data_IF_360137000683
#
_entry.id   IF_360137000683
#
_cell.length_a   1.000
_cell.length_b   1.000
_cell.length_c   1.000
_cell.angle_alpha   90.00
_cell.angle_beta   90.00
_cell.angle_gamma   90.00
#
_symmetry.space_group_name_H-M   'P 1'
#
loop_
_entity.id
_entity.type
_entity.pdbx_description
1 polymer ?
#
# COMPACT_ATOMS: atom_id res chain seq x y z
N UNK A 1 32.87 4.44 27.64
CA UNK A 1 32.73 3.95 26.48
C UNK A 1 31.93 4.99 25.28
N UNK A 2 32.73 5.68 24.72
CA UNK A 2 31.85 6.83 23.83
C UNK A 2 31.88 5.17 22.57
N UNK A 3 30.58 5.18 22.32
CA UNK A 3 29.65 4.83 21.48
C UNK A 3 29.92 5.44 20.25
N UNK A 4 31.25 5.08 18.86
CA UNK A 4 31.55 5.62 17.84
C UNK A 4 29.80 5.66 17.35
N UNK A 5 29.22 6.64 16.73
CA UNK A 5 27.55 6.76 16.14
C UNK A 5 28.40 6.87 14.85
N UNK A 6 27.98 5.79 14.02
CA UNK A 6 28.40 5.76 12.89
C UNK A 6 27.55 6.62 11.62
N UNK A 7 27.55 7.69 11.12
CA UNK A 7 27.01 8.81 10.65
C UNK A 7 27.01 7.69 9.05
N UNK A 8 25.92 6.76 8.23
CA UNK A 8 26.04 6.35 7.08
C UNK A 8 25.26 7.78 6.46
N UNK A 9 25.52 7.84 4.69
CA UNK A 9 24.78 8.23 4.15
C UNK A 9 24.37 7.57 2.80
N UNK A 10 23.37 8.02 2.09
CA UNK A 10 22.46 7.35 1.31
C UNK A 10 23.05 5.51 1.22
N UNK A 11 22.93 4.70 0.37
CA UNK A 11 22.67 3.68 0.50
C UNK A 11 24.04 3.06 1.64
N UNK A 12 24.62 3.69 2.16
CA UNK A 12 26.01 2.97 2.89
C UNK A 12 25.65 2.87 4.32
N UNK A 13 24.09 3.11 4.50
CA UNK A 13 23.66 2.33 5.46
C UNK A 13 23.06 0.87 5.76
N UNK A 14 22.63 0.77 4.14
CA UNK A 14 21.67 -0.60 3.85
C UNK A 14 23.12 -1.37 3.88
N UNK A 15 24.48 -1.24 3.05
CA UNK A 15 25.35 -1.75 2.51
C UNK A 15 25.91 -2.07 3.79
N UNK A 16 25.49 -1.05 5.22
CA UNK A 16 26.72 -1.66 6.86
C UNK A 16 25.07 -2.83 7.14
N UNK A 17 24.38 -2.49 6.84
CA UNK A 17 23.21 -3.25 7.96
C UNK A 17 23.13 -4.46 7.02
N UNK A 18 22.76 -4.69 5.76
CA UNK A 18 23.47 -5.91 4.63
C UNK A 18 24.61 -6.57 4.80
N UNK A 19 25.97 -6.41 5.28
CA UNK A 19 27.47 -7.12 5.69
C UNK A 19 26.76 -7.31 7.26
N UNK A 20 26.03 -7.06 8.30
CA UNK A 20 26.58 -7.17 9.60
C UNK A 20 25.26 -8.38 9.69
N UNK A 21 23.44 -8.21 8.82
CA UNK A 21 22.83 -9.28 8.76
C UNK A 21 23.54 -10.49 8.21
N UNK A 22 24.03 -10.48 7.20
CA UNK A 22 24.95 -11.52 6.57
C UNK A 22 25.64 -12.12 6.94
N UNK A 23 26.48 -11.85 7.60
CA UNK A 23 27.41 -12.15 8.71
C UNK A 23 26.37 -13.16 10.15
N UNK A 24 25.74 -12.42 10.56
CA UNK A 24 24.88 -13.29 11.64
C UNK A 24 24.16 -14.18 10.77
N UNK A 25 23.12 -14.14 10.04
CA UNK A 25 22.18 -15.42 9.21
C UNK A 25 22.91 -15.69 8.12
N UNK A 26 24.10 -15.72 7.50
CA UNK A 26 24.49 -16.59 6.55
C UNK A 26 23.63 -16.93 5.63
N UNK A 27 23.35 -17.87 5.30
CA UNK A 27 22.70 -18.53 3.83
C UNK A 27 21.05 -17.88 4.38
N UNK A 28 20.36 -17.85 5.25
CA UNK A 28 19.46 -17.18 5.55
C UNK A 28 18.98 -16.15 5.37
N UNK A 29 19.97 -15.17 5.20
CA UNK A 29 19.70 -13.89 4.56
C UNK A 29 20.42 -13.44 3.54
N UNK A 30 19.30 -13.06 2.97
CA UNK A 30 19.74 -12.73 0.98
C UNK A 30 19.02 -11.10 1.01
N UNK A 31 20.29 -10.64 0.64
CA UNK A 31 20.88 -8.96 0.64
C UNK A 31 20.99 -8.54 -0.76
N UNK A 32 20.26 -9.53 -1.97
CA UNK A 32 20.21 -9.40 -3.49
C UNK A 32 19.29 -8.46 -3.77
N UNK A 33 18.23 -7.81 -3.19
CA UNK A 33 17.04 -7.45 -3.18
C UNK A 33 17.26 -6.12 -3.30
N UNK A 34 16.50 -5.32 -4.50
CA UNK A 34 16.60 -3.57 -4.48
C UNK A 34 16.49 -2.86 -3.66
N UNK A 35 15.46 -3.02 -2.52
CA UNK A 35 14.88 -2.59 -1.83
C UNK A 35 14.65 -3.24 -0.08
N UNK A 36 14.99 -4.49 0.19
CA UNK A 36 14.61 -4.73 1.45
C UNK A 36 15.96 -5.86 1.20
N UNK A 37 16.43 -6.50 2.10
CA UNK A 37 16.85 -7.39 2.79
C UNK A 37 15.94 -8.32 3.25
N UNK A 38 16.11 -9.62 2.70
CA UNK A 38 15.30 -10.95 2.96
C UNK A 38 15.75 -11.73 4.21
N UNK A 39 15.08 -11.73 5.38
CA UNK A 39 15.66 -13.54 6.36
C UNK A 39 14.48 -14.31 5.44
N UNK A 40 14.78 -15.82 5.81
CA UNK A 40 14.26 -16.91 5.60
C UNK A 40 13.64 -16.89 6.63
N UNK A 41 12.76 -18.08 6.25
CA UNK A 41 11.58 -18.59 7.58
C UNK A 41 12.79 -19.88 8.00
N UNK A 42 12.28 -20.03 9.60
CA UNK A 42 12.95 -21.30 10.05
C UNK A 42 11.76 -21.95 11.09
N UNK A 43 12.35 -22.59 12.14
CA UNK A 43 11.15 -23.58 12.85
C UNK A 43 10.99 -22.66 14.27
N UNK A 44 11.83 -21.43 14.53
CA UNK A 44 11.32 -20.55 15.38
C UNK A 44 11.16 -18.63 14.51
N UNK A 45 10.96 -18.64 13.39
CA UNK A 45 11.10 -16.79 12.66
C UNK A 45 10.42 -17.26 11.16
N UNK A 46 9.33 -16.22 11.25
CA UNK A 46 8.90 -15.93 10.05
C UNK A 46 9.76 -15.50 9.18
N UNK A 47 9.38 -15.29 7.64
CA UNK A 47 10.20 -14.73 6.53
C UNK A 47 9.83 -13.17 6.98
N UNK A 48 11.34 -12.47 7.28
CA UNK A 48 11.59 -11.44 7.82
C UNK A 48 12.00 -10.27 6.33
N UNK A 49 11.22 -8.92 5.95
CA UNK A 49 11.73 -7.80 4.71
C UNK A 49 12.23 -7.16 5.45
N UNK A 50 14.04 -6.84 5.98
CA UNK A 50 14.27 -5.90 6.56
C UNK A 50 14.34 -4.83 5.24
N UNK A 51 14.08 -3.37 5.93
CA UNK A 51 14.03 -2.04 5.08
C UNK A 51 15.06 -1.00 5.44
N UNK A 52 16.18 -1.09 5.09
CA UNK A 52 16.79 0.07 5.78
C UNK A 52 16.29 1.10 5.62
N UNK A 53 16.04 2.35 6.08
CA UNK A 53 15.45 3.77 5.57
C UNK A 53 16.49 4.87 6.79
N UNK A 54 16.26 6.20 6.46
CA UNK A 54 16.21 6.98 7.46
C UNK A 54 14.94 7.95 7.64
N UNK A 55 14.49 8.92 8.69
CA UNK A 55 13.51 9.38 8.39
C UNK A 55 13.88 10.61 7.69
N UNK A 56 12.44 10.98 6.97
CA UNK A 56 12.26 12.08 6.61
C UNK A 56 11.04 12.78 6.67
N UNK A 57 11.49 14.45 6.55
CA UNK A 57 10.64 15.30 6.62
C UNK A 57 10.70 16.31 5.22
N UNK A 58 9.13 16.05 4.84
CA UNK A 58 8.78 16.96 4.07
C UNK A 58 8.30 18.07 4.24
N UNK A 59 8.70 19.31 3.52
CA UNK A 59 8.31 20.81 4.11
C UNK A 59 7.31 20.91 2.86
N UNK A 60 6.09 21.45 3.30
CA UNK A 60 4.83 21.79 2.68
C UNK A 60 4.37 23.54 2.99
N UNK A 61 3.15 23.89 2.46
CA UNK A 61 2.66 24.70 3.15
C UNK A 61 1.12 24.44 3.13
N UNK A 62 0.37 24.69 4.37
CA UNK A 62 -0.84 24.54 4.50
C UNK A 62 -1.89 25.47 3.53
N UNK A 63 -3.55 25.71 3.63
CA UNK A 63 -3.85 26.27 2.97
C UNK A 63 -3.97 27.63 3.12
N UNK A 64 -3.90 27.89 3.98
CA UNK A 64 -3.66 29.80 4.86
C UNK A 64 -1.71 29.84 4.89
N UNK A 65 -1.18 29.27 3.87
CA UNK A 65 0.11 29.76 3.75
C UNK A 65 1.48 29.43 4.46
N UNK A 66 0.72 28.97 5.84
CA UNK A 66 2.18 28.62 7.19
C UNK A 66 2.78 27.23 6.26
N UNK A 67 4.02 27.62 7.02
CA UNK A 67 4.66 26.08 6.96
C UNK A 67 4.04 25.08 7.98
N UNK A 68 3.70 23.86 7.51
CA UNK A 68 3.56 22.59 7.33
C UNK A 68 4.61 21.21 7.24
N UNK A 69 4.73 20.35 7.95
CA UNK A 69 5.60 19.11 7.84
C UNK A 69 4.83 17.87 7.52
N UNK A 70 5.42 16.86 6.54
CA UNK A 70 5.28 15.58 7.07
C UNK A 70 6.10 14.78 7.34
N UNK A 71 6.22 14.01 8.19
CA UNK A 71 7.20 12.89 8.71
C UNK A 71 6.84 11.85 8.06
N UNK A 72 8.14 11.16 7.12
CA UNK A 72 7.89 10.24 6.24
C UNK A 72 9.29 9.06 6.32
N UNK A 73 9.42 8.20 5.78
CA UNK A 73 10.97 7.52 5.17
C UNK A 73 11.47 7.79 4.31
N UNK A 74 12.57 7.72 3.82
CA UNK A 74 13.57 7.55 2.60
C UNK A 74 14.39 6.22 2.69
N UNK A 75 14.15 5.33 1.65
CA UNK A 75 14.83 4.40 1.23
C UNK A 75 15.93 4.25 -0.15
N UNK A 76 16.94 3.95 0.37
CA UNK A 76 18.11 4.45 -0.67
C UNK A 76 18.11 2.55 -1.04
N UNK A 77 17.79 2.47 -2.89
CA UNK A 77 17.71 1.50 -3.35
C UNK A 77 19.44 0.88 -4.07
N UNK A 78 19.25 -0.21 -4.31
CA UNK A 78 20.75 -0.36 -4.66
C UNK A 78 21.12 -0.33 -5.90
N UNK A 79 20.22 0.37 -6.87
CA UNK A 79 20.11 0.56 -8.52
C UNK A 79 20.35 1.98 -8.38
N UNK A 80 20.28 2.87 -7.26
CA UNK A 80 21.09 4.65 -7.31
C UNK A 80 19.33 5.26 -6.81
N UNK A 81 18.23 4.64 -6.81
CA UNK A 81 17.29 5.15 -6.68
C UNK A 81 16.50 5.26 -5.29
N UNK A 82 15.37 6.40 -4.87
CA UNK A 82 15.20 6.62 -3.47
C UNK A 82 13.27 6.07 -3.68
N UNK A 83 12.94 5.92 -2.53
CA UNK A 83 11.59 5.64 -2.03
C UNK A 83 11.33 6.90 -1.13
N UNK A 84 10.30 7.25 -0.99
CA UNK A 84 9.86 8.43 0.00
C UNK A 84 8.50 7.51 0.36
N UNK A 85 7.97 7.54 1.18
CA UNK A 85 7.15 6.46 2.15
C UNK A 85 6.39 7.48 3.43
N UNK A 86 5.26 7.28 3.65
CA UNK A 86 4.61 8.01 4.80
C UNK A 86 3.58 6.65 5.60
N UNK A 87 4.23 5.90 6.05
CA UNK A 87 3.87 4.61 6.34
C UNK A 87 3.20 4.55 8.17
N UNK A 88 3.36 5.50 8.91
CA UNK A 88 2.83 6.47 10.23
C UNK A 88 1.26 7.04 9.71
N UNK A 89 1.14 7.71 8.54
CA UNK A 89 0.30 8.08 8.47
C UNK A 89 -1.02 7.54 7.78
N UNK A 90 -0.60 6.31 6.94
CA UNK A 90 -1.15 5.53 6.37
C UNK A 90 -1.72 4.44 7.40
N UNK A 91 -1.03 4.26 7.94
CA UNK A 91 -1.24 3.09 9.44
C UNK A 91 -2.41 4.04 10.20
N UNK A 92 -2.37 4.88 10.29
CA UNK A 92 -3.11 6.35 11.52
C UNK A 92 -4.44 6.35 10.75
N UNK A 93 -4.62 6.73 9.24
CA UNK A 93 -5.68 6.50 8.32
C UNK A 93 -6.68 5.41 8.45
N UNK A 94 -5.90 4.35 7.71
CA UNK A 94 -6.30 2.99 7.71
C UNK A 94 -6.40 2.51 9.15
N UNK A 95 -6.52 2.72 10.08
CA UNK A 95 -7.35 2.52 11.31
C UNK A 95 -8.23 3.24 11.94
N UNK A 96 -8.27 4.60 11.33
CA UNK A 96 -9.05 5.66 11.25
C UNK A 96 -10.24 5.13 10.64
N UNK A 97 -10.21 5.01 9.20
CA UNK A 97 -11.40 4.65 8.53
C UNK A 97 -11.92 3.12 9.15
N UNK A 98 -10.74 2.66 9.61
CA UNK A 98 -11.48 0.82 9.80
C UNK A 98 -12.73 0.95 11.27
N UNK A 99 -12.21 2.26 11.62
CA UNK A 99 -13.02 2.27 12.83
C UNK A 99 -14.73 2.69 12.58
N UNK A 100 -14.75 4.48 11.84
CA UNK A 100 -15.22 4.57 11.44
C UNK A 100 -16.12 3.84 10.80
N UNK A 101 -16.04 2.63 9.91
CA UNK A 101 -16.62 1.52 9.03
C UNK A 101 -17.14 0.28 9.76
N UNK A 102 -16.58 0.27 11.45
CA UNK A 102 -17.43 -0.46 11.55
C UNK A 102 -16.50 -1.86 11.48
N UNK A 103 -15.02 -1.80 10.93
CA UNK A 103 -14.24 -2.84 10.86
C UNK A 103 -14.27 -3.38 8.83
N UNK A 104 -15.47 -3.25 8.38
CA UNK A 104 -15.82 -3.26 7.33
C UNK A 104 -14.45 -3.32 6.26
N UNK A 105 -13.90 -1.52 6.35
CA UNK A 105 -12.52 -1.51 5.36
C UNK A 105 -11.58 -2.19 5.34
N UNK A 106 -10.92 -2.77 6.59
CA UNK A 106 -10.60 -3.82 6.38
C UNK A 106 -10.66 -5.41 5.92
N UNK A 107 -11.74 -5.77 6.27
CA UNK A 107 -12.45 -6.64 5.74
C UNK A 107 -12.84 -6.86 4.13
N UNK A 108 -13.68 -5.55 3.39
CA UNK A 108 -13.53 -5.75 2.14
C UNK A 108 -11.86 -5.06 1.23
N UNK A 109 -11.15 -4.93 1.86
CA UNK A 109 -9.51 -4.76 1.65
C UNK A 109 -8.97 -6.57 1.28
N UNK A 110 -9.07 -7.33 2.20
CA UNK A 110 -8.71 -8.67 2.69
C UNK A 110 -9.79 -8.99 1.34
N UNK A 111 -11.26 -8.88 1.06
CA UNK A 111 -11.50 -9.52 -0.07
C UNK A 111 -11.69 -9.37 -1.06
N UNK A 112 -11.51 -7.96 -1.75
CA UNK A 112 -10.74 -7.59 -2.82
C UNK A 112 -9.72 -8.12 -3.16
N UNK A 113 -8.71 -8.05 -2.34
CA UNK A 113 -7.06 -8.91 -2.72
C UNK A 113 -7.41 -10.50 -3.19
N UNK A 114 -7.96 -11.28 -2.00
CA UNK A 114 -8.74 -12.33 -2.73
C UNK A 114 -9.07 -12.88 -3.87
N UNK A 115 -9.98 -11.74 -4.32
CA UNK A 115 -10.63 -11.42 -5.67
C UNK A 115 -9.80 -11.68 -6.45
N UNK A 116 -9.07 -10.21 -6.79
CA UNK A 116 -7.92 -10.40 -7.57
C UNK A 116 -6.45 -11.10 -7.69
N UNK A 117 -6.19 -11.93 -6.44
CA UNK A 117 -5.86 -13.68 -6.57
C UNK A 117 -6.18 -14.23 -7.47
N UNK A 118 -7.56 -14.54 -7.08
CA UNK A 118 -8.23 -15.54 -7.85
C UNK A 118 -8.32 -15.47 -9.58
N UNK A 119 -8.78 -13.91 -9.62
CA UNK A 119 -8.87 -13.20 -11.05
C UNK A 119 -7.22 -13.59 -12.14
N UNK A 120 -6.55 -12.93 -11.30
CA UNK A 120 -5.07 -13.58 -12.03
C UNK A 120 -4.60 -14.68 -11.83
N UNK A 121 -5.10 -15.98 -11.23
CA UNK A 121 -4.76 -17.44 -11.39
C UNK A 121 -5.83 -18.09 -12.25
N UNK A 122 -6.97 -16.94 -12.76
CA UNK A 122 -7.61 -17.38 -13.64
C UNK A 122 -7.28 -17.19 -15.06
N UNK A 123 -5.83 -16.15 -15.25
CA UNK A 123 -5.77 -15.75 -16.13
C UNK A 123 -6.47 -14.29 -16.87
N UNK A 124 -7.33 -13.86 -16.02
CA UNK A 124 -8.32 -12.91 -16.24
C UNK A 124 -7.46 -11.47 -16.54
N UNK A 125 -6.34 -11.18 -15.51
CA UNK A 125 -5.62 -9.80 -15.50
C UNK A 125 -4.46 -10.16 -14.87
N UNK A 126 -3.48 -9.08 -15.11
CA UNK A 126 -2.25 -8.64 -14.82
C UNK A 126 -2.12 -8.49 -12.99
N UNK A 127 -1.38 -9.14 -12.23
CA UNK A 127 -1.22 -9.23 -11.32
C UNK A 127 -0.80 -7.45 -10.32
N UNK A 128 -1.70 -7.08 -9.17
CA UNK A 128 -1.50 -5.79 -8.83
C UNK A 128 -0.91 -5.59 -7.53
N UNK A 129 -0.49 -4.58 -7.20
CA UNK A 129 0.33 -5.07 -5.67
C UNK A 129 -0.76 -4.95 -4.89
N UNK A 130 -1.13 -5.19 -3.68
CA UNK A 130 -1.44 -5.68 -2.82
C UNK A 130 -2.08 -4.05 -2.37
N UNK A 131 -1.50 -3.31 -1.89
CA UNK A 131 -1.19 -2.19 -1.18
C UNK A 131 -2.06 -0.84 -2.44
N UNK A 132 -2.26 -1.33 -3.87
CA UNK A 132 -3.12 -0.75 -4.58
C UNK A 132 -4.82 -1.07 -3.79
N UNK A 133 -5.14 -2.48 -3.82
CA UNK A 133 -6.51 -2.84 -3.51
C UNK A 133 -6.67 -2.11 -1.72
N UNK A 134 -5.75 -1.97 -1.04
CA UNK A 134 -5.95 -0.62 0.59
C UNK A 134 -6.05 0.79 -0.14
N UNK A 135 -5.72 1.03 -0.66
CA UNK A 135 -5.70 2.45 -1.66
C UNK A 135 -7.16 2.60 -2.15
N UNK A 136 -7.77 1.77 -3.31
CA UNK A 136 -8.83 1.78 -3.91
C UNK A 136 -9.74 2.09 -2.58
N UNK A 137 -10.00 0.95 -1.75
CA UNK A 137 -10.69 0.44 -0.60
C UNK A 137 -10.91 2.04 0.18
N UNK A 138 -9.52 2.50 0.67
CA UNK A 138 -9.90 3.82 1.49
C UNK A 138 -10.59 4.98 0.68
N UNK A 139 -10.10 5.57 -0.65
CA UNK A 139 -10.56 5.86 -1.42
C UNK A 139 -12.20 6.12 -0.98
N UNK A 140 -12.82 4.94 -1.04
CA UNK A 140 -14.65 4.76 -1.20
C UNK A 140 -15.29 5.12 -0.17
N UNK A 141 -16.14 6.21 -0.18
CA UNK A 141 -16.64 6.95 1.21
C UNK A 141 -17.46 5.86 2.44
N UNK A 142 -17.58 6.31 3.68
CA UNK A 142 -17.58 6.12 4.83
C UNK A 142 -19.28 5.17 4.47
N UNK A 143 -19.96 6.20 3.91
CA UNK A 143 -21.77 5.66 3.37
C UNK A 143 -21.77 4.37 2.85
N UNK A 144 -20.61 4.16 2.42
CA UNK A 144 -20.79 2.78 1.17
C UNK A 144 -20.74 1.50 1.88
N UNK A 145 -20.25 1.35 3.51
CA UNK A 145 -19.90 0.59 4.82
C UNK A 145 -21.03 0.47 5.42
N UNK A 146 -21.50 -0.55 5.91
CA UNK A 146 -22.12 -0.54 7.16
C UNK A 146 -24.06 -0.78 7.21
N UNK A 147 -23.66 -1.91 5.73
CA UNK A 147 -25.33 -2.29 5.20
C UNK A 147 -25.58 -3.70 6.81
N UNK A 148 -26.58 -3.37 7.04
CA UNK A 148 -27.41 -3.75 8.27
C UNK A 148 -27.77 -5.55 8.15
N UNK A 149 -28.26 -5.65 6.74
CA UNK A 149 -28.55 -7.05 6.37
C UNK A 149 -27.90 -7.99 6.73
N UNK A 150 -28.41 -9.24 6.86
CA UNK A 150 -27.56 -10.50 6.88
C UNK A 150 -26.50 -10.80 5.62
N UNK A 151 -26.92 -10.07 4.22
CA UNK A 151 -25.90 -9.76 3.31
C UNK A 151 -25.22 -8.73 3.14
N UNK A 152 -24.62 -7.72 4.41
CA UNK A 152 -24.54 -6.64 4.14
C UNK A 152 -22.86 -6.64 4.03
N UNK A 153 -22.04 -7.24 4.22
CA UNK A 153 -20.69 -7.54 3.75
C UNK A 153 -20.95 -7.49 2.41
N UNK A 154 -21.52 -8.10 1.58
CA UNK A 154 -22.03 -8.66 -0.09
C UNK A 154 -22.31 -6.98 -0.76
N UNK A 155 -23.48 -6.23 -0.50
CA UNK A 155 -23.97 -5.33 -0.09
C UNK A 155 -23.01 -4.13 -0.30
N UNK A 156 -22.11 -4.10 0.95
CA UNK A 156 -21.05 -2.87 1.07
C UNK A 156 -20.26 -3.37 -0.18
N UNK A 157 -19.46 -4.62 -0.59
CA UNK A 157 -18.50 -5.04 -1.67
C UNK A 157 -19.77 -4.10 -2.88
N UNK A 158 -20.46 -4.44 -3.42
CA UNK A 158 -21.02 -4.27 -4.18
C UNK A 158 -20.89 -2.85 -4.05
N UNK A 159 -21.08 -1.84 -3.37
CA UNK A 159 -21.30 -0.61 -3.15
C UNK A 159 -20.15 0.29 -3.61
N UNK A 160 -19.14 -0.57 -3.03
CA UNK A 160 -17.72 0.28 -3.25
C UNK A 160 -16.95 -0.27 -4.61
N UNK A 161 -17.18 -1.58 -4.97
CA UNK A 161 -16.84 -1.60 -6.21
C UNK A 161 -17.67 -0.90 -7.09
N UNK A 162 -18.65 -0.66 -7.34
CA UNK A 162 -19.57 0.34 -8.43
C UNK A 162 -19.03 1.64 -8.22
N UNK A 163 -18.52 2.11 -6.90
CA UNK A 163 -17.91 3.39 -6.51
C UNK A 163 -16.66 3.75 -7.10
N UNK A 164 -16.01 2.54 -7.07
CA UNK A 164 -14.10 2.32 -7.70
C UNK A 164 -14.82 2.40 -9.10
N UNK A 165 -15.22 1.51 -9.83
CA UNK A 165 -15.77 1.64 -11.28
C UNK A 165 -16.07 3.18 -11.85
N UNK A 166 -17.05 3.73 -11.36
CA UNK A 166 -17.76 4.63 -11.63
C UNK A 166 -16.34 6.07 -11.34
N UNK A 167 -15.81 5.95 -10.38
CA UNK A 167 -14.93 6.97 -10.32
C UNK A 167 -13.16 7.02 -11.23
N UNK A 168 -13.03 5.59 -11.57
CA UNK A 168 -12.18 5.29 -12.53
C UNK A 168 -12.91 5.46 -13.79
N UNK A 169 -13.73 5.52 -14.13
CA UNK A 169 -14.59 5.70 -15.61
C UNK A 169 -14.77 6.47 -16.54
N UNK A 170 -15.22 7.65 -15.17
CA UNK A 170 -15.38 9.59 -14.75
C UNK A 170 -14.29 10.21 -15.01
N UNK A 171 -13.02 9.68 -14.47
CA UNK A 171 -11.70 10.45 -14.63
C UNK A 171 -11.70 10.82 -13.03
N UNK A 172 -12.45 10.78 -12.58
CA UNK A 172 -12.53 11.33 -10.99
C UNK A 172 -11.56 11.21 -9.97
N UNK A 173 -11.26 9.55 -10.13
CA UNK A 173 -10.15 8.77 -9.47
C UNK A 173 -8.63 9.54 -9.72
N UNK A 174 -8.87 10.15 -11.21
CA UNK A 174 -7.39 10.73 -10.89
C UNK A 174 -6.80 11.78 -9.70
N UNK A 175 -7.91 12.13 -8.89
CA UNK A 175 -7.68 13.18 -8.10
C UNK A 175 -7.06 12.42 -6.79
N UNK A 176 -7.58 11.03 -6.60
CA UNK A 176 -7.05 10.05 -5.29
C UNK A 176 -5.71 10.48 -4.69
N UNK A 177 -5.76 10.22 -3.36
CA UNK A 177 -4.19 10.17 -2.83
C UNK A 177 -4.49 8.79 -2.43
N UNK A 178 -3.11 8.33 -1.96
CA UNK A 178 -3.10 6.62 -1.23
C UNK A 178 -3.28 7.27 0.29
N UNK A 179 -3.90 5.67 1.18
CA UNK A 179 -4.00 6.35 2.52
C UNK A 179 -3.06 7.23 3.17
N UNK A 180 -2.20 7.28 2.70
CA UNK A 180 -1.03 8.49 3.67
C UNK A 180 -1.85 9.89 3.55
N UNK A 181 -3.03 10.08 2.35
CA UNK A 181 -3.41 11.46 2.05
C UNK A 181 -1.69 12.43 1.82
N UNK A 182 -1.30 12.01 1.16
CA UNK A 182 0.29 13.26 1.18
C UNK A 182 0.55 13.26 -0.51
N UNK A 183 0.72 11.67 -1.38
CA UNK A 183 0.93 11.05 -2.62
C UNK A 183 -0.69 10.82 -3.25
N UNK A 184 -0.51 11.58 -4.55
CA UNK A 184 -0.98 10.54 -5.61
C UNK A 184 -0.77 9.18 -5.89
N UNK A 185 -2.28 8.85 -5.70
CA UNK A 185 -2.82 7.23 -5.94
C UNK A 185 -2.13 7.22 -7.73
N UNK A 186 -2.52 7.93 -8.49
CA UNK A 186 -2.16 8.05 -9.77
C UNK A 186 -1.02 8.80 -10.46
N UNK A 187 -0.11 8.35 -11.26
CA UNK A 187 0.58 9.37 -11.76
C UNK A 187 1.68 8.58 -12.51
N UNK A 188 2.58 9.91 -12.81
CA UNK A 188 4.09 9.16 -13.13
C UNK A 188 4.60 8.57 -12.24
N UNK A 189 5.12 7.36 -12.85
CA UNK A 189 5.94 6.20 -11.25
C UNK A 189 5.30 5.18 -10.58
N UNK A 190 3.70 5.16 -10.63
CA UNK A 190 3.08 4.74 -10.04
C UNK A 190 3.07 3.17 -11.00
N UNK A 191 2.96 2.15 -10.19
CA UNK A 191 2.98 0.44 -11.17
C UNK A 191 1.91 -0.02 -11.61
N UNK A 192 0.68 0.81 -11.25
CA UNK A 192 -0.72 0.51 -11.72
C UNK A 192 -1.13 2.46 -12.32
N UNK A 193 -2.41 2.41 -12.77
CA UNK A 193 -3.13 3.50 -13.52
C UNK A 193 -4.73 3.15 -13.11
N UNK A 194 -5.57 4.46 -12.98
CA UNK A 194 -7.00 4.17 -13.27
C UNK A 194 -7.69 3.59 -14.14
N UNK A 195 -7.25 2.93 -15.16
CA UNK A 195 -7.44 1.76 -16.40
C UNK A 195 -7.39 0.76 -15.93
N UNK A 196 -6.17 0.19 -14.75
CA UNK A 196 -5.94 -1.05 -13.98
C UNK A 196 -7.31 -1.17 -12.55
N UNK A 197 -7.53 0.04 -11.81
CA UNK A 197 -8.89 0.17 -11.15
C UNK A 197 -9.96 -0.07 -11.64
N UNK A 198 -10.04 0.41 -12.87
CA UNK A 198 -11.90 0.49 -13.81
C UNK A 198 -11.53 -1.20 -14.09
N UNK A 199 -10.37 -1.93 -14.70
CA UNK A 199 -10.61 -2.91 -15.15
C UNK A 199 -10.77 -4.28 -14.04
N UNK A 200 -9.66 -3.83 -12.74
CA UNK A 200 -10.22 -4.85 -11.79
C UNK A 200 -11.70 -4.49 -11.16
N UNK A 201 -12.50 -3.57 -11.06
CA UNK A 201 -13.74 -3.11 -10.46
C UNK A 201 -14.78 -3.80 -11.38
N UNK A 202 -14.12 -3.74 -12.88
CA UNK A 202 -15.12 -4.56 -13.89
C UNK A 202 -15.00 -6.35 -13.92
N UNK A 203 -13.95 -6.69 -13.42
CA UNK A 203 -13.38 -8.42 -13.33
C UNK A 203 -13.79 -8.44 -12.34
N UNK A 204 -14.04 -7.99 -11.40
CA UNK A 204 -14.55 -8.42 -9.72
C UNK A 204 -16.12 -8.71 -10.05
N UNK A 205 -16.49 -7.42 -10.54
CA UNK A 205 -18.03 -7.04 -11.03
C UNK A 205 -18.72 -8.48 -11.62
N UNK A 206 -17.97 -9.13 -12.86
CA UNK A 206 -18.82 -10.03 -13.69
C UNK A 206 -18.16 -11.65 -12.70
N UNK A 207 -17.22 -11.33 -12.32
CA UNK A 207 -16.48 -13.31 -11.46
C UNK A 207 -17.75 -13.15 -10.25
N UNK A 208 -18.66 -11.89 -9.83
CA UNK A 208 -19.39 -11.76 -8.46
C UNK A 208 -20.66 -12.04 -9.16
N UNK A 209 -21.04 -11.89 -10.08
CA UNK A 209 -22.31 -12.30 -11.18
C UNK A 209 -22.97 -10.93 -10.30
N UNK A 210 -22.90 -9.86 -10.52
CA UNK A 210 -23.78 -8.84 -10.09
C UNK A 210 -24.17 -8.34 -11.39
N UNK A 211 -25.41 -7.84 -11.08
CA UNK A 211 -26.31 -7.12 -11.62
C UNK A 211 -25.59 -6.37 -12.84
N UNK A 212 -26.17 -5.76 -14.03
CA UNK A 212 -25.79 -4.91 -14.93
C UNK A 212 -25.85 -3.38 -14.32
N UNK A 213 -24.24 -2.64 -14.40
CA UNK A 213 -23.96 -1.52 -14.02
C UNK A 213 -24.29 -0.56 -15.03
#
# INVERSE_FOLDING_TARGET
MSVAIDHFEGVNFRINMATYLKGKFGADCDTSGSTAIELAENSGRVRADIVPSYSHVMYCYDPWGRVATHEGQIVYRTDGTTVINYPDQQLRNGIQKNKDTATRYKQLVRILKRLENDLVDAGRMNALPSYFMECLMYRVPNDRFGDASASGLSVDLRRCIAYIFAAADDGSAERWLEPNEIKPLFGNGQKWSSADARQLALEVWIKLKLDDI
#
